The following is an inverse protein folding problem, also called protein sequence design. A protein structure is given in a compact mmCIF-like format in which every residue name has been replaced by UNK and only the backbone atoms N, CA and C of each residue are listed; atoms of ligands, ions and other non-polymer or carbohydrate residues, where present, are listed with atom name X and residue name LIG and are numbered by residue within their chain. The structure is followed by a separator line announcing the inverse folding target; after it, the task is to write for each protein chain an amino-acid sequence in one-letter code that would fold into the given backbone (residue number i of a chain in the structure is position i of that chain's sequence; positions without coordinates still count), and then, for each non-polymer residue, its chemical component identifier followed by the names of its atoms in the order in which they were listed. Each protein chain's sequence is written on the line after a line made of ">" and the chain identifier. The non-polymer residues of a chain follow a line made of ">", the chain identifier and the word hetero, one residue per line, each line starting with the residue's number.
data_IF_200215404374
#
_entry.id   IF_200215404374
#
_cell.length_a   1.000
_cell.length_b   1.000
_cell.length_c   1.000
_cell.angle_alpha   90.00
_cell.angle_beta   90.00
_cell.angle_gamma   90.00
#
_symmetry.space_group_name_H-M   'P 1'
#
loop_
_entity.id
_entity.type
_entity.pdbx_description
1 polymer ?
#
# COMPACT_ATOMS: atom_id res chain seq x y z
N UNK A 1 15.10 6.99 7.12
CA UNK A 1 14.23 5.79 6.84
C UNK A 1 15.20 4.81 7.43
N UNK A 2 14.76 4.60 8.75
CA UNK A 2 15.20 3.44 9.53
C UNK A 2 14.75 2.20 9.66
N UNK A 3 15.87 1.03 9.56
CA UNK A 3 15.49 -0.38 9.25
C UNK A 3 14.56 -0.72 10.63
N UNK A 4 14.92 -0.23 11.78
CA UNK A 4 14.48 -0.61 13.02
C UNK A 4 12.40 -0.60 12.93
N UNK A 5 11.91 0.65 11.94
CA UNK A 5 10.50 0.08 11.76
C UNK A 5 9.73 -0.97 11.03
N UNK A 6 11.02 -1.72 10.36
CA UNK A 6 10.79 -2.77 9.38
C UNK A 6 10.68 -3.84 10.51
N UNK A 7 11.41 -4.15 11.66
CA UNK A 7 11.97 -4.99 12.51
C UNK A 7 10.73 -4.91 13.77
N UNK A 8 9.90 -4.25 13.97
CA UNK A 8 9.01 -3.92 14.79
C UNK A 8 7.69 -4.16 14.47
N UNK A 9 7.43 -4.23 13.36
CA UNK A 9 6.30 -4.96 12.34
C UNK A 9 6.94 -6.24 11.58
N UNK A 10 7.32 -7.45 12.85
CA UNK A 10 7.13 -8.93 12.29
C UNK A 10 6.36 -9.63 12.11
N UNK A 11 5.51 -9.29 11.18
CA UNK A 11 4.68 -10.30 10.49
C UNK A 11 5.40 -10.29 9.51
N UNK A 12 6.33 -11.00 8.93
CA UNK A 12 7.08 -11.32 7.54
C UNK A 12 5.85 -11.63 6.60
N UNK A 13 4.71 -10.77 6.42
CA UNK A 13 3.41 -11.24 4.99
C UNK A 13 4.23 -11.08 3.90
N UNK A 14 4.07 -12.39 3.88
CA UNK A 14 4.70 -13.15 2.39
C UNK A 14 3.57 -11.57 1.53
N UNK A 15 4.98 -11.32 0.41
CA UNK A 15 3.81 -10.59 -0.86
C UNK A 15 2.48 -11.09 -1.21
N UNK A 16 2.23 -12.27 -1.60
CA UNK A 16 1.29 -12.84 -1.47
C UNK A 16 -0.34 -13.12 -0.81
N UNK A 17 0.26 -13.01 0.31
CA UNK A 17 -0.70 -12.53 1.59
C UNK A 17 -1.26 -11.11 1.63
N UNK A 18 -0.65 -10.42 1.31
CA UNK A 18 -0.96 -9.03 1.19
C UNK A 18 -2.12 -8.74 0.51
N UNK A 19 -2.46 -8.87 -0.64
CA UNK A 19 -3.98 -9.03 -1.12
C UNK A 19 -4.44 -9.63 -0.36
N UNK A 20 -4.75 -10.48 -0.10
CA UNK A 20 -5.40 -11.32 0.51
C UNK A 20 -5.66 -10.58 2.52
N UNK A 21 -4.79 -9.84 2.67
CA UNK A 21 -5.30 -8.81 3.95
C UNK A 21 -5.55 -7.84 3.79
N UNK A 22 -5.35 -6.91 2.58
CA UNK A 22 -6.34 -6.00 2.48
C UNK A 22 -7.69 -6.52 1.94
N UNK A 23 -8.28 -6.86 1.65
CA UNK A 23 -9.64 -7.88 1.71
C UNK A 23 -9.82 -7.86 2.77
N UNK A 24 -9.53 -9.13 3.96
CA UNK A 24 -10.09 -9.11 4.97
C UNK A 24 -10.01 -7.56 5.73
N UNK A 25 -8.93 -6.69 5.59
CA UNK A 25 -9.20 -5.53 6.73
C UNK A 25 -10.61 -4.69 5.57
N UNK A 26 -10.57 -4.60 4.96
CA UNK A 26 -12.23 -4.27 3.82
C UNK A 26 -13.41 -4.86 4.24
N UNK A 27 -13.46 -6.28 4.43
CA UNK A 27 -14.46 -7.05 5.09
C UNK A 27 -14.85 -6.42 6.93
N UNK A 28 -13.42 -6.50 7.65
CA UNK A 28 -13.52 -5.99 8.95
C UNK A 28 -14.58 -4.69 8.74
N UNK A 29 -13.94 -3.83 8.01
CA UNK A 29 -14.49 -1.83 7.76
C UNK A 29 -15.84 -2.02 7.49
N UNK A 30 -16.05 -3.35 6.68
CA UNK A 30 -17.63 -3.14 6.22
C UNK A 30 -18.58 -3.81 7.47
N UNK A 31 -18.00 -5.08 8.12
CA UNK A 31 -18.83 -5.03 9.28
C UNK A 31 -19.29 -4.13 10.05
N UNK A 32 -17.71 -3.23 10.61
CA UNK A 32 -18.11 -2.36 11.31
C UNK A 32 -19.25 -1.29 10.94
N UNK A 33 -19.02 -0.92 9.63
CA UNK A 33 -19.33 0.29 9.43
C UNK A 33 -21.30 -0.20 9.35
N UNK A 34 -21.62 -1.73 8.76
CA UNK A 34 -22.49 -1.99 9.09
C UNK A 34 -23.35 -2.13 10.31
N UNK A 35 -22.17 -2.59 11.44
CA UNK A 35 -23.24 -2.66 12.89
C UNK A 35 -23.20 -1.10 13.29
N UNK A 36 -22.61 0.00 12.89
CA UNK A 36 -22.79 1.15 13.29
C UNK A 36 -24.37 2.16 12.75
N UNK A 37 -24.60 1.07 11.57
CA UNK A 37 -25.65 1.88 10.93
C UNK A 37 -26.78 1.16 11.50
N UNK A 38 -26.84 0.33 12.59
CA UNK A 38 -28.53 0.04 13.63
C UNK A 38 -28.44 0.72 14.31
N UNK A 39 -27.57 1.64 14.85
CA UNK A 39 -27.69 2.63 15.62
C UNK A 39 -27.87 4.14 14.78
N UNK A 40 -29.38 5.02 15.89
CA UNK A 40 -29.83 6.06 15.33
C UNK A 40 -28.98 7.22 14.82
N UNK A 41 -27.94 7.71 15.58
CA UNK A 41 -26.73 8.37 14.85
C UNK A 41 -25.75 7.89 14.08
N UNK A 42 -25.88 6.44 13.82
CA UNK A 42 -25.21 6.30 12.54
C UNK A 42 -25.42 6.11 11.26
N UNK A 43 -26.63 6.97 11.02
CA UNK A 43 -26.27 7.36 9.60
C UNK A 43 -25.80 8.20 9.01
N UNK A 44 -25.39 9.24 9.64
CA UNK A 44 -24.00 10.07 9.11
C UNK A 44 -23.01 9.19 8.66
N UNK A 45 -22.58 8.37 9.87
CA UNK A 45 -21.14 7.73 10.07
C UNK A 45 -21.07 6.63 8.53
N UNK A 46 -22.41 6.26 8.52
CA UNK A 46 -22.60 5.29 7.47
C UNK A 46 -22.75 5.57 5.92
N UNK A 47 -23.20 6.82 5.92
CA UNK A 47 -23.39 7.42 4.74
C UNK A 47 -21.68 7.67 4.19
N UNK A 48 -21.19 8.46 5.41
CA UNK A 48 -19.58 8.70 5.23
C UNK A 48 -18.66 7.79 4.75
N UNK A 49 -18.85 6.33 5.51
CA UNK A 49 -18.42 5.17 4.80
C UNK A 49 -18.65 4.84 3.77
N UNK A 50 -20.07 5.04 3.13
CA UNK A 50 -20.05 4.36 1.86
C UNK A 50 -19.59 5.28 0.74
N UNK A 51 -19.36 6.93 0.82
CA UNK A 51 -19.01 7.86 0.27
C UNK A 51 -17.49 8.05 0.34
N UNK A 52 -17.18 7.61 1.06
CA UNK A 52 -15.19 8.08 1.10
C UNK A 52 -14.31 6.98 2.08
N UNK A 53 -14.75 5.69 2.83
CA UNK A 53 -13.99 5.23 3.05
C UNK A 53 -14.19 3.91 2.30
N UNK A 54 -15.63 3.46 1.66
CA UNK A 54 -15.82 1.98 0.86
C UNK A 54 -14.72 2.74 -0.36
N UNK A 55 -14.83 3.48 -1.42
CA UNK A 55 -13.37 3.29 -2.34
C UNK A 55 -12.04 3.16 -2.02
N UNK A 56 -12.28 3.81 -0.66
CA UNK A 56 -10.23 3.69 -0.29
C UNK A 56 -9.97 2.11 -0.26
N UNK A 57 -11.60 1.67 0.53
CA UNK A 57 -10.80 0.19 0.69
C UNK A 57 -11.03 -0.94 -0.45
N UNK A 58 -11.83 -0.43 -1.22
CA UNK A 58 -12.07 -1.37 -2.41
C UNK A 58 -11.13 -1.22 -3.52
N UNK A 59 -10.58 0.21 -3.98
CA UNK A 59 -9.94 0.40 -4.70
C UNK A 59 -8.31 -0.01 -4.62
N UNK A 60 -7.53 -1.25 -5.08
CA UNK A 60 -6.41 -1.18 -5.12
C UNK A 60 -5.30 -0.02 -5.60
N UNK A 61 -4.47 0.28 -4.81
CA UNK A 61 -3.61 1.56 -4.93
C UNK A 61 -2.90 1.60 -6.02
N UNK A 62 -2.92 2.77 -6.35
CA UNK A 62 -2.41 3.16 -7.83
C UNK A 62 -0.97 3.15 -8.17
N UNK A 63 0.06 2.00 -9.36
CA UNK A 63 0.91 1.99 -9.36
C UNK A 63 1.33 3.56 -9.28
N UNK A 64 1.41 4.57 -9.31
CA UNK A 64 2.08 5.54 -8.75
C UNK A 64 2.44 5.92 -7.33
N UNK A 65 1.67 4.96 -6.95
CA UNK A 65 1.93 4.74 -5.55
C UNK A 65 2.90 4.51 -4.90
N UNK A 66 2.88 2.97 -5.79
CA UNK A 66 3.59 1.92 -5.67
C UNK A 66 5.72 2.97 -6.02
N UNK A 67 6.11 3.85 -6.74
CA UNK A 67 6.36 4.36 -7.21
C UNK A 67 7.37 5.54 -6.18
N UNK A 68 5.66 6.25 -5.51
CA UNK A 68 5.77 7.30 -4.54
C UNK A 68 4.80 6.93 -3.30
N UNK A 69 5.12 6.71 -2.41
CA UNK A 69 4.68 6.29 -1.50
C UNK A 69 4.14 7.67 -0.72
N UNK A 70 2.96 8.10 -0.70
CA UNK A 70 2.77 9.41 -0.20
C UNK A 70 1.27 9.36 0.87
N UNK A 71 1.85 9.64 2.24
CA UNK A 71 1.05 9.81 3.25
C UNK A 71 -0.30 10.54 2.81
N UNK A 72 -0.55 11.52 2.16
CA UNK A 72 -1.43 12.43 2.01
C UNK A 72 -3.08 12.06 2.37
N UNK A 73 -3.11 10.86 1.55
CA UNK A 73 -4.63 10.51 1.39
C UNK A 73 -5.10 9.91 2.89
N UNK A 74 -4.49 9.29 3.56
CA UNK A 74 -4.37 8.55 4.97
C UNK A 74 -4.45 10.00 5.85
N UNK A 75 -4.19 11.03 5.51
CA UNK A 75 -3.88 12.38 6.13
C UNK A 75 -5.18 13.03 6.31
N UNK A 76 -5.61 12.66 4.93
CA UNK A 76 -7.25 13.53 4.78
C UNK A 76 -8.00 12.81 5.64
N UNK A 77 -8.15 11.58 5.02
CA UNK A 77 -9.05 10.59 6.03
C UNK A 77 -9.24 10.70 7.26
N UNK A 78 -7.85 10.96 7.69
CA UNK A 78 -8.38 10.94 9.24
C UNK A 78 -8.67 12.08 10.01
N UNK A 79 -8.16 13.50 9.13
CA UNK A 79 -8.50 14.76 9.09
C UNK A 79 -10.32 14.90 9.51
N UNK A 80 -10.66 13.78 8.42
CA UNK A 80 -12.03 13.90 8.35
C UNK A 80 -12.51 12.82 9.23
N UNK A 81 -12.32 11.82 9.49
CA UNK A 81 -12.88 11.47 10.54
C UNK A 81 -12.78 12.23 12.26
N UNK A 82 -11.88 12.83 12.51
CA UNK A 82 -11.65 13.39 13.97
C UNK A 82 -12.98 14.53 13.31
N UNK A 83 -13.02 15.38 12.20
CA UNK A 83 -14.46 16.19 12.64
C UNK A 83 -15.15 15.55 12.55
N UNK A 84 -15.86 14.45 12.43
CA UNK A 84 -16.92 13.26 12.24
C UNK A 84 -16.79 13.43 14.09
N UNK A 85 -16.16 12.71 14.75
CA UNK A 85 -15.94 12.59 15.95
C UNK A 85 -16.93 13.51 16.64
N UNK A 86 -17.08 14.70 16.78
CA UNK A 86 -17.80 15.75 17.87
C UNK A 86 -19.22 15.52 17.69
N UNK A 87 -19.62 14.77 16.34
CA UNK A 87 -20.88 15.06 15.99
C UNK A 87 -21.63 13.31 16.40
N UNK A 88 -20.63 12.58 17.16
CA UNK A 88 -21.19 11.58 17.63
C UNK A 88 -20.93 11.21 18.94
N UNK A 89 -22.20 10.32 19.30
CA UNK A 89 -22.20 10.27 20.33
C UNK A 89 -21.04 8.83 20.63
N UNK A 90 -20.92 8.10 22.53
CA UNK A 90 -20.27 7.30 22.64
C UNK A 90 -19.93 6.04 22.03
N UNK A 91 -20.97 5.54 21.32
CA UNK A 91 -20.93 4.35 20.09
C UNK A 91 -20.89 4.41 19.33
N UNK A 92 -20.65 5.90 18.60
CA UNK A 92 -20.11 6.14 17.41
C UNK A 92 -18.82 6.41 17.25
N UNK A 93 -18.37 6.85 18.85
CA UNK A 93 -16.79 7.10 18.98
C UNK A 93 -15.84 5.80 18.73
N UNK A 94 -16.45 4.95 18.97
CA UNK A 94 -15.61 3.69 19.50
C UNK A 94 -15.52 2.72 17.74
N UNK A 95 -16.85 3.67 16.77
CA UNK A 95 -16.52 2.49 15.81
C UNK A 95 -15.80 3.49 14.94
N UNK A 96 -15.84 4.61 15.13
CA UNK A 96 -14.50 5.74 14.53
C UNK A 96 -13.05 5.48 14.85
N UNK A 97 -12.55 5.11 16.12
CA UNK A 97 -11.87 4.49 16.66
C UNK A 97 -11.32 3.33 15.82
N UNK A 98 -12.08 2.34 15.76
CA UNK A 98 -11.86 0.92 15.45
C UNK A 98 -11.84 1.09 13.71
N UNK A 99 -12.46 1.89 12.95
CA UNK A 99 -12.17 2.69 11.01
C UNK A 99 -10.84 3.09 11.52
N UNK A 100 -10.45 4.05 12.18
CA UNK A 100 -9.19 5.14 12.27
C UNK A 100 -7.96 3.54 12.58
N UNK A 101 -7.59 2.63 12.97
CA UNK A 101 -7.12 1.48 13.62
C UNK A 101 -6.64 0.40 12.11
N UNK A 102 -7.91 0.63 11.22
CA UNK A 102 -7.98 -0.21 9.99
C UNK A 102 -7.54 0.60 8.92
N UNK A 103 -7.51 1.91 8.68
CA UNK A 103 -7.16 2.97 7.63
C UNK A 103 -5.69 2.47 7.93
N UNK A 104 -5.27 2.90 9.42
CA UNK A 104 -3.76 2.77 9.67
C UNK A 104 -3.21 1.38 8.96
N UNK A 105 -3.99 0.12 9.31
CA UNK A 105 -2.91 -0.96 9.07
C UNK A 105 -3.51 -1.43 7.14
N UNK A 106 -4.13 -0.97 6.98
CA UNK A 106 -4.30 -0.72 5.30
C UNK A 106 -2.85 0.38 5.23
N UNK A 107 -2.80 1.15 5.49
CA UNK A 107 -1.90 2.23 4.61
C UNK A 107 -0.30 1.41 5.27
N UNK A 108 0.10 0.64 6.07
CA UNK A 108 1.19 0.50 6.70
C UNK A 108 1.18 -1.19 5.43
N UNK A 109 0.29 -1.85 5.31
CA UNK A 109 0.17 -2.66 3.95
C UNK A 109 0.48 -2.02 2.59
N UNK A 110 -0.29 -1.43 2.42
CA UNK A 110 0.63 -0.51 1.16
C UNK A 110 1.45 -0.28 0.77
N UNK A 111 2.11 0.38 2.02
CA UNK A 111 3.59 0.88 2.19
C UNK A 111 4.31 -0.28 1.72
N UNK A 112 3.95 -1.18 2.69
CA UNK A 112 5.17 -2.46 2.30
C UNK A 112 5.21 -3.11 0.90
N UNK A 113 4.45 -3.27 0.68
CA UNK A 113 3.88 -3.93 -0.70
C UNK A 113 4.30 -3.22 -1.94
N UNK A 114 3.95 -1.50 -1.97
CA UNK A 114 4.83 -0.71 -2.53
C UNK A 114 6.46 -1.05 -2.25
N UNK A 115 6.66 -0.76 -1.48
CA UNK A 115 8.65 -0.62 -1.29
C UNK A 115 8.70 -1.95 -1.84
N UNK A 116 8.25 -3.41 -1.56
CA UNK A 116 9.07 -4.45 -1.85
C UNK A 116 8.71 -4.71 -3.49
N UNK A 117 7.40 -4.16 -3.89
CA UNK A 117 7.63 -4.49 -5.22
C UNK A 117 8.46 -3.26 -6.02
N UNK A 118 8.91 -2.55 -5.50
CA UNK A 118 10.22 -1.46 -5.77
C UNK A 118 11.07 -1.75 -6.05
N UNK A 119 11.71 -3.23 -5.25
CA UNK A 119 12.99 -3.47 -4.78
C UNK A 119 13.20 -4.41 -5.68
N UNK A 120 11.74 -5.65 -5.96
CA UNK A 120 11.59 -6.17 -7.33
C UNK A 120 11.58 -5.73 -8.83
N UNK A 121 11.33 -4.66 -9.30
CA UNK A 121 11.43 -4.09 -9.81
C UNK A 121 12.66 -3.42 -10.51
N UNK A 122 13.41 -3.15 -8.99
CA UNK A 122 14.70 -2.39 -9.30
C UNK A 122 15.82 -3.89 -9.79
N UNK A 123 15.41 -4.82 -8.56
CA UNK A 123 16.28 -6.07 -9.26
C UNK A 123 16.32 -6.64 -10.65
N UNK A 124 14.95 -7.05 -11.28
CA UNK A 124 14.35 -7.18 -12.23
C UNK A 124 15.25 -5.92 -13.56
N UNK A 125 15.18 -4.68 -12.73
CA UNK A 125 16.00 -3.72 -14.33
C UNK A 125 17.10 -4.42 -14.45
N UNK A 126 18.03 -3.79 -12.97
CA UNK A 126 19.21 -4.36 -12.95
C UNK A 126 19.96 -6.01 -13.45
N UNK A 127 19.06 -6.85 -13.52
CA UNK A 127 19.35 -7.95 -13.75
C UNK A 127 19.28 -7.63 -15.59
N UNK A 128 18.34 -7.19 -16.06
CA UNK A 128 18.06 -6.65 -17.44
C UNK A 128 19.22 -6.43 -18.13
N UNK A 129 19.64 -4.76 -17.22
CA UNK A 129 21.00 -4.79 -17.88
C UNK A 129 22.34 -5.33 -17.61
N UNK A 130 22.09 -6.52 -16.76
CA UNK A 130 23.31 -6.76 -16.90
C UNK A 130 23.67 -8.13 -17.96
N UNK A 131 22.35 -8.56 -18.53
CA UNK A 131 22.22 -9.57 -19.60
C UNK A 131 22.68 -8.53 -20.83
N UNK A 132 21.96 -7.14 -20.66
CA UNK A 132 22.41 -6.53 -21.77
C UNK A 132 24.31 -5.97 -21.97
N UNK A 133 24.32 -5.55 -21.16
CA UNK A 133 25.85 -5.66 -21.27
C UNK A 133 27.39 -6.59 -21.06
N UNK A 134 26.20 -8.01 -20.87
CA UNK A 134 27.11 -9.07 -20.95
C UNK A 134 26.85 -9.26 -22.48
N UNK A 135 25.74 -9.47 -23.12
CA UNK A 135 25.70 -9.67 -24.91
C UNK A 135 26.86 -8.38 -25.27
N UNK A 136 26.63 -6.97 -25.23
CA UNK A 136 27.55 -6.33 -25.65
C UNK A 136 28.93 -6.43 -25.33
N UNK A 137 29.27 -6.96 -24.59
CA UNK A 137 30.62 -7.22 -24.20
C UNK A 137 31.05 -8.24 -25.13
N UNK A 138 30.27 -9.89 -25.39
CA UNK A 138 30.15 -10.98 -25.97
C UNK A 138 30.10 -10.35 -27.41
N UNK A 139 29.58 -9.33 -28.24
CA UNK A 139 29.58 -9.04 -29.46
C UNK A 139 31.21 -8.14 -29.55
N UNK A 140 31.38 -7.31 -28.90
CA UNK A 140 32.79 -6.06 -28.48
C UNK A 140 34.20 -7.32 -28.62
N UNK A 141 34.33 -8.13 -27.67
CA UNK A 141 35.56 -9.53 -27.56
C UNK A 141 36.02 -9.54 -28.79
N UNK A 142 34.96 -10.55 -29.70
CA UNK A 142 35.28 -11.00 -30.90
C UNK A 142 35.22 -10.04 -32.10
N UNK A 143 34.67 -8.76 -32.24
CA UNK A 143 34.85 -7.73 -32.89
C UNK A 143 36.51 -6.73 -32.96
N UNK A 144 36.26 -6.62 -31.48
CA UNK A 144 38.04 -5.93 -31.43
C UNK A 144 39.06 -6.72 -32.03
N UNK A 145 38.66 -8.30 -31.39
CA UNK A 145 39.87 -9.44 -31.93
C UNK A 145 40.06 -9.38 -33.88
N UNK A 146 39.06 -9.53 -34.37
CA UNK A 146 39.37 -9.05 -35.51
C UNK A 146 39.88 -7.98 -35.93
N UNK A 147 39.57 -7.14 -35.52
CA UNK A 147 40.05 -5.56 -35.71
C UNK A 147 41.80 -5.95 -35.81
N UNK A 148 42.35 -6.73 -34.61
CA UNK A 148 43.51 -6.45 -34.07
C UNK A 148 44.44 -7.45 -35.20
N UNK A 149 43.89 -8.53 -35.31
CA UNK A 149 44.34 -9.13 -36.01
C UNK A 149 44.38 -9.13 -37.51
N UNK A 150 44.21 -7.96 -37.85
CA UNK A 150 43.99 -7.40 -39.58
C UNK A 150 45.38 -6.19 -39.61
N UNK A 151 46.32 -6.51 -38.53
CA UNK A 151 47.69 -5.60 -38.94
C UNK A 151 48.68 -6.75 -38.43
#
# INVERSE_FOLDING_TARGET
>A
TSPQRLLALSEDYRLECIPGLQRAVADAAHAAAVASSDFGEGSTLAEFYQRELLPYFRLPRSWMFVLFPGGRRRRELLGRLQRLDRYLGPQGLSTVEELARLIQRKDDLDYHYAVQRRLQLLYAAHAALMWVLAILIAAHVPMALRFQGGM
#
